data_IF_907839364105
#
_entry.id   IF_907839364105
#
_cell.length_a   1.000
_cell.length_b   1.000
_cell.length_c   1.000
_cell.angle_alpha   90.00
_cell.angle_beta   90.00
_cell.angle_gamma   90.00
#
_symmetry.space_group_name_H-M   'P 1'
#
loop_
_entity.id
_entity.type
_entity.pdbx_description
1 polymer ?
#
# COMPACT_ATOMS: atom_id res chain seq x y z
N UNK A 1 -6.43 15.45 -1.87
CA UNK A 1 -5.58 14.40 -2.31
C UNK A 1 -5.43 13.35 -1.40
N UNK A 2 -5.07 11.86 -1.25
CA UNK A 2 -5.65 11.33 0.10
C UNK A 2 -4.51 10.39 0.33
N UNK A 3 -4.01 10.20 1.66
CA UNK A 3 -2.82 9.99 1.79
C UNK A 3 -3.69 8.69 2.94
N UNK A 4 -3.36 7.30 3.23
CA UNK A 4 -3.78 6.36 3.69
C UNK A 4 -2.41 5.39 4.38
N UNK A 5 -2.50 5.89 5.98
CA UNK A 5 -1.74 5.32 6.45
C UNK A 5 -0.32 6.49 6.59
N UNK A 6 -0.16 6.85 7.56
CA UNK A 6 0.66 8.10 8.27
C UNK A 6 2.32 7.82 8.43
N UNK A 7 2.63 6.57 8.25
CA UNK A 7 3.86 5.97 8.25
C UNK A 7 4.62 6.93 6.94
N UNK A 8 6.66 6.54 7.55
CA UNK A 8 7.21 7.20 6.91
C UNK A 8 7.33 7.40 5.10
N UNK A 9 7.14 5.97 4.77
CA UNK A 9 6.89 5.82 3.38
C UNK A 9 5.71 6.77 2.94
N UNK A 10 4.37 6.24 3.23
CA UNK A 10 3.46 7.44 2.99
C UNK A 10 3.55 8.93 3.28
N UNK A 11 4.28 9.66 4.34
CA UNK A 11 4.55 10.96 4.24
C UNK A 11 5.40 10.99 2.93
N UNK A 12 6.66 10.34 2.38
CA UNK A 12 7.60 10.66 2.19
C UNK A 12 7.35 10.80 0.33
N UNK A 13 6.24 9.99 -0.19
CA UNK A 13 5.24 9.39 -0.98
C UNK A 13 4.38 11.00 -1.19
N UNK A 14 3.86 11.55 -0.45
CA UNK A 14 2.32 12.38 -0.22
C UNK A 14 3.71 13.95 -0.10
N UNK A 15 4.61 13.86 0.24
CA UNK A 15 5.01 15.27 0.03
C UNK A 15 5.84 16.12 -1.09
N UNK A 16 6.03 14.68 -1.87
CA UNK A 16 6.64 14.87 -3.46
C UNK A 16 5.41 15.21 -4.46
N UNK A 17 4.07 15.02 -4.03
CA UNK A 17 2.97 14.97 -5.16
C UNK A 17 1.84 16.24 -4.36
N UNK A 18 2.11 16.48 -3.34
CA UNK A 18 0.93 17.26 -2.13
C UNK A 18 0.97 19.01 -2.84
N UNK A 19 2.10 19.31 -3.32
CA UNK A 19 2.00 20.80 -3.72
C UNK A 19 0.21 21.20 -4.70
N UNK A 20 0.10 22.34 -3.85
CA UNK A 20 -1.05 22.65 -4.66
C UNK A 20 -2.55 21.83 -4.67
N UNK A 21 -2.49 20.93 -3.72
CA UNK A 21 -3.45 19.95 -3.06
C UNK A 21 -3.82 19.94 -1.67
N UNK A 22 -5.17 20.06 -1.61
CA UNK A 22 -5.29 19.75 -0.53
C UNK A 22 -5.04 18.26 -0.14
N UNK A 23 -4.61 17.88 1.06
CA UNK A 23 -3.69 16.42 1.70
C UNK A 23 -4.74 16.53 2.63
N UNK A 24 -5.69 14.99 2.55
CA UNK A 24 -6.40 14.01 3.41
C UNK A 24 -5.29 13.38 3.65
N UNK A 25 -5.03 13.04 5.33
CA UNK A 25 -3.84 12.30 6.04
C UNK A 25 -5.13 11.27 6.47
N UNK A 26 -4.85 9.93 6.59
CA UNK A 26 -5.90 9.36 7.00
C UNK A 26 -4.48 8.05 7.93
N UNK A 27 -4.98 7.47 8.79
CA UNK A 27 -4.08 6.42 9.95
C UNK A 27 -5.09 6.14 10.95
N UNK A 28 -4.60 4.81 11.11
CA UNK A 28 -5.91 4.34 12.24
C UNK A 28 -5.88 4.51 13.85
N UNK A 29 -4.40 5.51 13.97
CA UNK A 29 -4.21 6.42 14.86
C UNK A 29 -4.34 7.28 14.56
N UNK A 30 -5.12 8.19 15.47
CA UNK A 30 -5.84 9.72 14.86
C UNK A 30 -4.50 10.65 15.55
N UNK A 31 -3.84 10.26 16.33
CA UNK A 31 -2.50 10.61 17.17
C UNK A 31 -1.21 11.02 15.77
N UNK A 32 -0.78 9.74 15.50
CA UNK A 32 -0.17 10.12 14.48
C UNK A 32 -0.71 10.63 13.13
N UNK A 33 -1.72 10.65 12.36
CA UNK A 33 -2.12 11.49 11.29
C UNK A 33 -2.43 13.01 11.49
N UNK A 34 -2.96 13.14 13.00
CA UNK A 34 -2.27 14.82 13.23
C UNK A 34 -1.52 15.11 13.68
N UNK A 35 -0.49 14.64 14.39
CA UNK A 35 0.80 14.82 13.84
C UNK A 35 1.46 15.17 12.90
N UNK A 36 1.34 14.32 11.58
CA UNK A 36 1.80 14.63 10.51
C UNK A 36 1.14 15.67 9.61
N UNK A 37 0.06 15.95 9.97
CA UNK A 37 -0.97 17.17 9.49
C UNK A 37 -0.15 18.05 9.89
N UNK A 38 0.01 18.50 11.23
CA UNK A 38 0.95 19.75 11.39
C UNK A 38 2.15 19.73 11.28
N UNK A 39 3.03 18.66 11.19
CA UNK A 39 4.28 18.97 10.50
C UNK A 39 4.26 19.52 8.65
N UNK A 40 3.19 18.98 8.41
CA UNK A 40 3.56 19.28 6.92
C UNK A 40 2.33 20.66 6.16
N UNK A 41 1.47 20.71 7.35
CA UNK A 41 1.03 21.94 7.61
C UNK A 41 1.77 23.50 7.63
N UNK A 42 2.74 22.87 8.57
CA UNK A 42 4.03 23.84 9.14
C UNK A 42 5.25 23.85 7.93
N UNK A 43 5.03 22.46 7.37
CA UNK A 43 5.88 23.02 5.79
C UNK A 43 5.12 23.57 4.61
N UNK A 44 3.81 23.99 4.86
CA UNK A 44 3.10 25.01 3.76
C UNK A 44 2.35 24.09 3.12
N UNK A 45 2.10 22.84 3.57
CA UNK A 45 0.77 22.40 2.90
C UNK A 45 -0.76 22.31 3.45
N UNK A 46 -1.46 22.45 2.40
CA UNK A 46 -2.98 22.38 3.40
C UNK A 46 -3.45 21.11 3.43
N UNK A 47 -3.35 20.83 4.72
CA UNK A 47 -3.70 19.46 4.83
C UNK A 47 -4.97 19.62 6.06
N UNK A 48 -5.23 18.04 6.33
CA UNK A 48 -6.34 18.09 7.39
C UNK A 48 -6.41 16.32 7.78
N UNK A 49 -6.57 15.79 8.84
CA UNK A 49 -6.26 14.38 9.12
C UNK A 49 -7.45 13.48 9.53
N UNK A 50 -7.60 12.58 9.25
CA UNK A 50 -8.78 12.10 9.49
C UNK A 50 -8.45 10.35 10.35
N UNK A 51 -9.18 9.94 11.05
CA UNK A 51 -8.92 8.36 11.85
C UNK A 51 -9.38 7.60 10.81
N UNK A 52 -8.83 6.17 9.81
CA UNK A 52 -9.23 5.47 9.44
C UNK A 52 -8.75 3.77 9.59
N UNK A 53 -9.25 3.07 10.18
CA UNK A 53 -9.56 1.15 9.48
C UNK A 53 -9.95 1.05 8.49
N UNK A 54 -8.66 0.19 8.04
CA UNK A 54 -8.55 -0.36 6.46
C UNK A 54 -9.42 -1.56 6.86
N UNK A 55 -9.16 -2.16 7.94
CA UNK A 55 -10.32 -3.27 8.04
C UNK A 55 -12.03 -3.10 8.04
N UNK A 56 -12.26 -1.52 8.36
CA UNK A 56 -13.52 -1.29 7.59
C UNK A 56 -14.18 -0.53 6.45
N UNK A 57 -15.02 -1.28 5.73
CA UNK A 57 -15.84 -0.51 4.31
C UNK A 57 -16.21 0.77 4.95
N UNK A 58 -16.72 0.96 6.05
CA UNK A 58 -17.61 2.03 6.15
C UNK A 58 -16.73 3.75 6.62
N UNK A 59 -15.40 3.20 7.43
CA UNK A 59 -14.30 4.01 7.69
C UNK A 59 -13.99 4.43 6.69
N UNK A 60 -13.18 3.67 5.29
CA UNK A 60 -13.01 4.33 4.41
C UNK A 60 -13.92 4.89 3.67
N UNK A 61 -15.28 4.31 3.28
CA UNK A 61 -16.38 5.77 2.57
C UNK A 61 -16.53 6.83 3.13
N UNK A 62 -16.10 7.16 4.95
CA UNK A 62 -16.06 8.14 5.38
C UNK A 62 -15.03 9.05 4.70
N UNK A 63 -13.58 8.19 5.06
CA UNK A 63 -12.49 9.09 3.95
C UNK A 63 -13.19 9.92 2.82
N UNK A 64 -13.52 8.51 1.91
CA UNK A 64 -13.94 9.19 0.22
C UNK A 64 -14.93 10.44 0.55
N UNK A 65 -15.97 10.50 1.58
CA UNK A 65 -17.02 11.77 1.46
C UNK A 65 -16.31 12.53 1.87
N UNK A 66 -14.78 12.59 2.82
CA UNK A 66 -14.46 13.88 3.49
C UNK A 66 -13.63 14.30 2.38
N UNK A 67 -12.92 13.81 1.68
CA UNK A 67 -11.90 14.21 0.75
C UNK A 67 -13.34 14.61 -0.33
N UNK A 68 -14.46 14.17 -0.98
CA UNK A 68 -14.86 15.23 -1.88
C UNK A 68 -15.20 16.00 -1.35
N UNK A 69 -15.62 16.66 -0.11
CA UNK A 69 -15.74 17.74 0.60
C UNK A 69 -15.04 19.18 0.06
N UNK A 70 -13.59 18.51 -0.50
CA UNK A 70 -12.44 19.54 -0.65
C UNK A 70 -12.44 19.61 -2.47
N UNK A 71 -13.04 18.85 -3.13
CA UNK A 71 -13.16 18.72 -4.18
C UNK A 71 -12.60 17.25 -5.25
N UNK A 72 -12.37 17.72 -6.34
CA UNK A 72 -12.29 16.49 -7.18
C UNK A 72 -11.09 15.39 -6.90
N UNK A 73 -11.08 13.99 -6.47
CA UNK A 73 -9.73 13.28 -5.98
C UNK A 73 -8.98 12.93 -7.01
N UNK A 74 -7.94 13.83 -7.21
CA UNK A 74 -6.95 13.24 -8.33
C UNK A 74 -6.02 12.20 -7.74
N UNK A 75 -5.50 11.92 -6.61
CA UNK A 75 -4.32 11.34 -6.02
C UNK A 75 -4.16 10.48 -4.68
N UNK A 76 -4.45 9.14 -5.16
CA UNK A 76 -4.81 8.38 -3.70
C UNK A 76 -3.44 7.28 -3.46
N UNK A 77 -2.80 7.50 -2.19
CA UNK A 77 -1.71 6.42 -1.89
C UNK A 77 -2.34 5.86 -0.59
N UNK A 78 -2.27 4.73 -0.67
CA UNK A 78 -2.44 3.27 0.32
C UNK A 78 -0.88 2.92 0.77
N UNK A 79 -0.76 3.69 1.95
CA UNK A 79 0.35 3.19 2.53
C UNK A 79 0.30 2.66 4.17
N UNK A 80 -0.92 2.22 3.97
CA UNK A 80 -0.92 1.68 5.57
C UNK A 80 -1.25 -0.10 5.45
N UNK A 81 -0.53 -0.49 6.35
CA UNK A 81 -0.43 -1.73 6.70
C UNK A 81 -0.15 -2.51 8.03
N UNK A 82 0.45 -3.74 8.24
CA UNK A 82 0.55 -3.85 9.43
C UNK A 82 1.67 -5.36 8.99
N UNK A 83 2.26 -5.59 9.96
CA UNK A 83 3.95 -6.10 9.75
C UNK A 83 3.76 -7.73 10.02
N UNK A 84 4.17 -8.73 9.87
CA UNK A 84 4.09 -9.88 10.55
C UNK A 84 4.40 -10.98 11.70
N UNK A 85 5.43 -9.27 12.61
CA UNK A 85 5.93 -9.41 13.69
C UNK A 85 4.82 -8.57 14.85
N UNK A 86 4.09 -7.84 14.53
CA UNK A 86 3.12 -7.30 14.88
C UNK A 86 1.41 -7.65 14.66
N UNK A 87 0.70 -8.09 13.74
CA UNK A 87 -0.22 -8.57 14.02
C UNK A 87 -0.60 -9.80 13.70
N UNK A 88 -1.55 -10.19 14.22
CA UNK A 88 -2.15 -11.88 14.23
C UNK A 88 -2.44 -11.93 12.28
N UNK A 89 -2.41 -13.32 11.94
CA UNK A 89 -3.02 -13.80 10.74
C UNK A 89 -4.27 -12.97 10.72
N UNK A 90 -5.28 -13.19 11.29
CA UNK A 90 -6.72 -12.39 10.85
C UNK A 90 -6.54 -10.95 10.59
N UNK A 91 -6.14 -9.99 11.35
CA UNK A 91 -5.71 -9.07 11.29
C UNK A 91 -4.84 -8.33 10.07
N UNK A 92 -3.54 -9.43 9.53
CA UNK A 92 -2.81 -9.41 8.69
C UNK A 92 -4.07 -8.62 7.14
N UNK A 93 -5.04 -10.38 7.02
CA UNK A 93 -5.52 -10.51 6.15
C UNK A 93 -6.94 -9.30 6.01
N UNK A 94 -7.37 -8.84 6.98
CA UNK A 94 -8.19 -7.93 7.14
C UNK A 94 -8.17 -6.28 6.81
N UNK A 95 -6.41 -6.47 7.07
CA UNK A 95 -5.96 -4.64 6.75
C UNK A 95 -5.54 -4.88 5.56
N UNK A 96 -4.19 -5.75 5.21
CA UNK A 96 -3.76 -5.93 4.49
C UNK A 96 -4.16 -6.23 2.78
N UNK A 97 -4.90 -6.99 2.66
CA UNK A 97 -5.74 -7.96 1.59
C UNK A 97 -7.19 -7.46 1.61
N UNK A 98 -8.03 -7.45 2.65
CA UNK A 98 -9.46 -6.89 1.90
C UNK A 98 -9.15 -5.36 2.07
N UNK A 99 -9.02 -4.62 3.17
CA UNK A 99 -8.87 -3.06 3.60
C UNK A 99 -8.48 -2.82 2.30
N UNK A 100 -6.99 -3.37 1.55
CA UNK A 100 -6.72 -2.60 0.15
C UNK A 100 -7.76 -3.07 -0.67
N UNK A 101 -8.44 -3.80 -0.83
CA UNK A 101 -8.90 -4.36 -2.07
C UNK A 101 -10.44 -3.34 -1.96
N UNK A 102 -10.95 -3.01 -0.74
CA UNK A 102 -11.98 -2.35 -0.47
C UNK A 102 -11.65 -0.67 -1.21
N UNK A 103 -10.43 -0.55 -0.51
CA UNK A 103 -9.92 1.18 -0.88
C UNK A 103 -9.71 0.91 -2.33
N UNK A 104 -9.77 -0.01 -3.13
CA UNK A 104 -9.37 0.44 -4.62
C UNK A 104 -10.56 0.53 -5.18
N UNK A 105 -11.33 -0.61 -5.00
CA UNK A 105 -13.35 -0.57 -4.85
C UNK A 105 -13.51 0.93 -5.35
N UNK A 106 -13.61 1.38 -3.74
CA UNK A 106 -14.79 2.37 -3.51
C UNK A 106 -13.66 3.96 -3.52
N UNK A 107 -12.48 3.70 -4.00
CA UNK A 107 -11.93 4.83 -4.56
C UNK A 107 -11.98 5.14 -5.93
N UNK A 108 -11.70 4.32 -6.68
CA UNK A 108 -12.15 3.85 -8.44
C UNK A 108 -13.50 4.21 -8.81
N UNK A 109 -14.53 4.17 -8.42
CA UNK A 109 -15.91 4.82 -8.42
C UNK A 109 -16.16 6.23 -8.53
N UNK A 110 -14.93 6.93 -7.48
CA UNK A 110 -14.79 8.32 -7.39
C UNK A 110 -13.52 9.00 -7.29
N UNK A 111 -13.27 8.10 -8.35
CA UNK A 111 -11.24 9.17 -8.61
C UNK A 111 -11.43 9.92 -10.19
N UNK A 112 -11.16 11.25 -10.02
CA UNK A 112 -11.03 11.79 -10.91
C UNK A 112 -10.17 11.80 -12.21
N UNK A 113 -11.26 12.16 -13.63
CA UNK A 113 -10.23 12.10 -14.89
C UNK A 113 -8.38 12.63 -14.17
N UNK A 114 -7.75 11.38 -15.05
CA UNK A 114 -6.20 11.51 -14.92
C UNK A 114 -5.74 11.37 -13.38
N UNK A 115 -6.46 11.13 -12.78
CA UNK A 115 -6.46 10.97 -11.56
C UNK A 115 -5.25 9.70 -11.43
N UNK A 116 -4.43 9.35 -9.97
CA UNK A 116 -3.90 8.18 -10.14
C UNK A 116 -3.81 7.88 -8.45
N UNK A 117 -3.39 6.22 -8.43
CA UNK A 117 -3.53 5.79 -7.44
C UNK A 117 -2.24 4.98 -7.06
N UNK A 118 -1.31 4.99 -6.08
CA UNK A 118 -0.24 3.90 -5.59
C UNK A 118 -0.93 3.16 -4.31
N UNK A 119 -0.77 1.80 -4.75
CA UNK A 119 -1.00 0.78 -2.98
C UNK A 119 0.99 0.44 -2.85
N UNK A 120 0.73 0.49 -1.63
CA UNK A 120 2.19 0.33 -1.25
C UNK A 120 2.16 -1.18 -1.14
N UNK A 121 2.54 -1.96 -1.66
CA UNK A 121 2.39 -3.43 -1.31
C UNK A 121 4.18 -4.18 -0.71
N UNK A 122 4.92 -5.06 -1.17
CA UNK A 122 6.12 -5.55 -0.58
C UNK A 122 6.49 -6.41 -1.44
N UNK A 123 8.24 -6.67 -1.26
CA UNK A 123 8.78 -7.96 -1.64
C UNK A 123 8.40 -9.35 -1.47
N UNK A 124 7.46 -9.23 -0.26
CA UNK A 124 7.31 -10.13 0.46
C UNK A 124 6.21 -10.87 -0.50
N UNK A 125 5.20 -10.19 -1.00
CA UNK A 125 4.53 -11.05 -2.20
C UNK A 125 5.28 -10.94 -3.45
N UNK A 126 6.16 -11.05 -4.28
CA UNK A 126 7.36 -11.61 -5.07
C UNK A 126 7.80 -12.99 -4.25
N UNK A 127 8.09 -13.10 -3.07
CA UNK A 127 8.74 -13.89 -2.60
C UNK A 127 7.96 -14.95 -1.73
N UNK A 128 6.66 -15.29 -2.19
CA UNK A 128 5.92 -15.92 -2.33
C UNK A 128 5.78 -17.08 -3.17
N UNK A 129 5.48 -18.12 -2.62
CA UNK A 129 5.77 -19.35 -3.79
C UNK A 129 4.68 -19.41 -4.58
N UNK A 130 5.22 -19.66 -6.05
CA UNK A 130 4.28 -19.85 -7.12
C UNK A 130 3.08 -20.45 -6.39
N UNK A 131 1.55 -19.27 -6.91
CA UNK A 131 0.67 -19.97 -6.62
C UNK A 131 0.03 -20.32 -8.03
N UNK A 132 -1.12 -21.60 -8.62
CA UNK A 132 -1.76 -22.00 -9.71
C UNK A 132 -2.47 -20.28 -10.25
N UNK A 133 -2.23 -20.38 -10.73
CA UNK A 133 -3.68 -19.76 -12.17
C UNK A 133 -4.69 -19.33 -11.98
N UNK A 134 -5.53 -20.18 -11.12
CA UNK A 134 -6.75 -20.24 -10.65
C UNK A 134 -6.92 -19.83 -9.45
N UNK A 135 -5.62 -19.97 -8.57
CA UNK A 135 -5.67 -19.14 -7.25
C UNK A 135 -5.03 -17.99 -7.48
N UNK A 136 -3.92 -17.42 -8.37
CA UNK A 136 -4.26 -15.65 -8.37
C UNK A 136 -5.20 -15.57 -8.97
N UNK A 137 -6.46 -15.94 -9.85
CA UNK A 137 -7.30 -15.49 -10.14
C UNK A 137 -8.72 -15.06 -9.41
N UNK A 138 -8.37 -16.54 -8.58
CA UNK A 138 -9.55 -16.14 -7.12
C UNK A 138 -9.27 -14.99 -6.43
N UNK A 139 -7.66 -14.68 -6.26
CA UNK A 139 -7.29 -13.71 -5.49
C UNK A 139 -7.47 -12.03 -6.11
N UNK A 140 -7.32 -12.20 -7.66
CA UNK A 140 -7.71 -11.03 -8.51
C UNK A 140 -8.99 -10.60 -8.26
N UNK A 141 -10.04 -11.40 -9.00
CA UNK A 141 -11.39 -11.15 -9.20
C UNK A 141 -12.77 -11.43 -8.73
N UNK A 142 -12.01 -12.19 -7.42
CA UNK A 142 -13.34 -12.59 -6.20
C UNK A 142 -14.12 -11.63 -5.63
N UNK A 143 -15.38 -10.85 -5.70
CA UNK A 143 -16.06 -9.74 -5.40
C UNK A 143 -15.57 -9.69 -3.78
N UNK A 144 -15.09 -8.48 -3.81
CA UNK A 144 -14.27 -7.62 -2.11
C UNK A 144 -15.24 -8.63 -1.03
N UNK A 145 -16.63 -8.20 -0.89
CA UNK A 145 -17.50 -8.84 0.09
C UNK A 145 -17.38 -10.62 0.14
N UNK A 146 -16.78 -11.10 -0.63
CA UNK A 146 -16.18 -12.35 -0.48
C UNK A 146 -15.01 -13.01 -0.22
N UNK A 147 -14.05 -12.19 -0.93
CA UNK A 147 -12.57 -12.39 -0.29
C UNK A 147 -11.89 -12.76 0.37
N UNK A 148 -12.25 -12.71 1.83
CA UNK A 148 -12.22 -13.29 3.04
C UNK A 148 -12.56 -14.61 3.34
N UNK A 149 -13.62 -14.94 2.18
CA UNK A 149 -13.82 -16.68 2.52
C UNK A 149 -13.22 -17.42 1.73
N UNK A 150 -12.08 -17.37 0.50
CA UNK A 150 -11.65 -18.30 -0.08
C UNK A 150 -11.00 -18.88 0.92
N UNK A 151 -11.05 -20.36 0.14
CA UNK A 151 -10.56 -21.81 0.66
C UNK A 151 -9.31 -21.21 1.08
N UNK A 152 -8.38 -20.71 0.64
CA UNK A 152 -6.80 -20.46 0.45
C UNK A 152 -6.18 -19.34 2.15
N UNK A 153 -7.68 -18.72 2.47
CA UNK A 153 -7.51 -17.76 3.36
C UNK A 153 -7.77 -18.00 4.65
N UNK A 154 -8.32 -19.37 4.90
CA UNK A 154 -8.43 -19.83 5.93
C UNK A 154 -7.60 -20.05 6.86
N UNK A 155 -7.58 -20.07 8.04
CA UNK A 155 -7.04 -20.21 9.18
C UNK A 155 -5.99 -21.40 9.29
N UNK A 156 -6.79 -22.93 8.71
CA UNK A 156 -5.74 -24.28 8.78
C UNK A 156 -5.03 -24.14 7.36
N UNK A 157 -5.31 -23.16 6.07
CA UNK A 157 -4.54 -23.00 5.17
C UNK A 157 -3.31 -22.24 5.47
N UNK A 158 -3.59 -20.88 6.16
CA UNK A 158 -2.34 -19.95 6.49
C UNK A 158 -1.38 -20.77 7.50
N UNK A 159 0.35 -21.00 6.82
CA UNK A 159 0.89 -21.41 7.53
C UNK A 159 1.64 -20.77 9.13
N UNK A 160 1.79 -18.95 8.88
CA UNK A 160 2.03 -18.30 9.48
C UNK A 160 1.57 -16.74 9.05
N UNK A 161 1.71 -15.78 9.85
CA UNK A 161 1.84 -14.19 10.21
C UNK A 161 2.22 -13.80 8.71
N UNK A 162 3.68 -14.75 8.35
CA UNK A 162 4.69 -14.19 7.25
C UNK A 162 3.97 -14.86 6.38
N UNK A 163 3.60 -16.01 5.97
CA UNK A 163 2.53 -16.56 5.05
C UNK A 163 1.06 -15.70 4.59
N UNK A 164 0.57 -15.17 5.21
CA UNK A 164 -0.63 -14.43 5.20
C UNK A 164 -0.11 -12.86 4.70
N UNK A 165 1.00 -12.39 5.26
CA UNK A 165 1.60 -11.05 4.80
C UNK A 165 1.87 -11.11 3.17
N UNK A 166 2.64 -12.45 2.70
CA UNK A 166 3.21 -12.89 1.62
C UNK A 166 1.24 -13.01 0.70
N UNK A 167 0.55 -13.72 1.27
CA UNK A 167 -0.52 -13.53 0.54
C UNK A 167 -1.02 -12.25 0.08
N UNK A 168 -1.38 -11.62 1.09
CA UNK A 168 -1.53 -10.20 1.25
C UNK A 168 -1.19 -9.30 0.27
N UNK A 169 0.26 -8.98 -0.23
CA UNK A 169 1.05 -8.23 -0.74
C UNK A 169 1.29 -8.94 -2.06
N UNK A 170 1.00 -10.41 -2.17
CA UNK A 170 0.47 -11.22 -3.68
C UNK A 170 -0.64 -10.46 -3.81
N UNK A 171 -2.17 -10.32 -3.25
CA UNK A 171 -2.95 -10.10 -3.42
C UNK A 171 -3.09 -8.78 -4.07
N UNK A 172 -3.03 -7.61 -3.67
CA UNK A 172 -2.55 -6.46 -3.92
C UNK A 172 -2.19 -5.67 -5.14
N UNK A 173 -1.11 -6.69 -5.44
CA UNK A 173 -0.52 -6.53 -6.92
C UNK A 173 -1.68 -7.20 -7.97
N UNK A 174 -1.79 -8.73 -7.59
CA UNK A 174 -3.18 -9.10 -8.28
C UNK A 174 -4.22 -8.14 -8.95
N UNK A 175 -4.78 -7.24 -7.32
CA UNK A 175 -6.12 -6.52 -7.46
C UNK A 175 -5.35 -5.18 -8.47
N UNK A 176 -4.54 -4.86 -8.26
CA UNK A 176 -4.08 -3.75 -8.78
C UNK A 176 -4.17 -3.74 -10.32
N UNK A 177 -3.94 -4.81 -10.68
CA UNK A 177 -3.68 -5.27 -12.48
C UNK A 177 -5.41 -5.38 -12.88
N UNK A 178 -6.00 -5.73 -11.78
CA UNK A 178 -7.51 -6.27 -12.31
C UNK A 178 -8.45 -4.93 -12.00
N UNK A 179 -7.62 -3.55 -10.92
CA UNK A 179 -8.93 -2.69 -11.15
C UNK A 179 -8.72 -1.74 -12.11
N UNK A 180 -7.29 -1.75 -12.47
CA UNK A 180 -6.57 -0.54 -13.56
C UNK A 180 -7.53 -0.88 -14.69
N UNK A 181 -7.87 -1.75 -15.22
CA UNK A 181 -9.52 -2.00 -16.44
C UNK A 181 -10.67 -1.19 -15.57
N UNK A 182 -11.48 -0.90 -14.54
CA UNK A 182 -12.32 -0.03 -13.86
C UNK A 182 -12.02 0.93 -13.65
N UNK A 183 -10.56 1.18 -13.20
CA UNK A 183 -10.32 3.14 -13.19
C UNK A 183 -9.88 3.46 -14.38
N UNK A 184 -9.49 2.75 -15.71
CA UNK A 184 -9.10 3.01 -17.02
C UNK A 184 -10.31 3.78 -17.37
N UNK A 185 -11.74 3.11 -17.36
CA UNK A 185 -13.13 3.85 -17.58
C UNK A 185 -12.73 5.27 -17.77
N UNK A 186 -12.42 5.56 -16.04
CA UNK A 186 -12.23 7.01 -15.65
C UNK A 186 -11.25 7.78 -16.68
N UNK A 187 -9.98 7.26 -17.52
CA UNK A 187 -9.39 7.69 -17.48
C UNK A 187 -7.98 7.87 -16.53
N UNK A 188 -8.22 7.07 -15.25
CA UNK A 188 -7.52 6.99 -14.15
C UNK A 188 -6.61 5.84 -14.24
N UNK A 189 -5.61 5.71 -13.45
CA UNK A 189 -4.42 4.52 -13.18
C UNK A 189 -3.84 4.45 -12.10
N UNK A 190 -3.66 3.16 -11.57
CA UNK A 190 -3.59 2.46 -10.81
C UNK A 190 -2.79 1.86 -10.65
N UNK A 191 -1.68 1.71 -9.53
CA UNK A 191 -0.48 0.94 -10.17
C UNK A 191 -0.21 0.60 -8.20
N UNK A 192 0.71 -0.32 -8.42
CA UNK A 192 1.82 -0.39 -6.97
C UNK A 192 3.32 -0.24 -7.23
N UNK A 193 3.61 -0.34 -5.63
CA UNK A 193 4.92 -0.53 -5.21
C UNK A 193 5.50 -1.61 -4.63
N UNK A 194 6.32 -2.51 -4.92
CA UNK A 194 6.69 -3.37 -3.81
C UNK A 194 8.24 -2.88 -3.34
N UNK A 195 8.05 -2.68 -2.08
CA UNK A 195 9.42 -2.49 -1.66
C UNK A 195 10.00 -3.10 -0.73
N UNK A 196 11.39 -3.46 -0.92
CA UNK A 196 12.27 -4.41 -0.33
C UNK A 196 12.69 -3.86 1.63
N UNK A 197 13.60 -3.78 2.27
CA UNK A 197 13.57 -3.20 3.28
C UNK A 197 13.83 -1.89 3.39
N UNK A 198 12.89 -0.80 3.80
CA UNK A 198 13.06 0.35 3.34
C UNK A 198 13.16 1.04 4.76
N UNK A 199 14.09 1.99 5.31
CA UNK A 199 14.70 1.91 7.12
C UNK A 199 13.83 2.76 7.39
N UNK A 200 12.73 2.51 8.16
CA UNK A 200 11.89 3.15 8.59
C UNK A 200 11.76 3.03 10.36
N UNK A 201 10.97 3.37 11.46
CA UNK A 201 10.63 2.46 12.89
C UNK A 201 10.38 1.13 12.89
N UNK A 202 9.17 0.90 12.24
CA UNK A 202 9.17 -0.30 11.95
C UNK A 202 10.26 -1.60 11.33
N UNK A 203 10.87 -0.86 10.72
CA UNK A 203 12.00 -1.65 9.73
C UNK A 203 13.01 -1.90 11.35
N UNK A 204 13.44 -1.04 11.60
CA UNK A 204 14.34 -1.11 12.80
C UNK A 204 13.89 -1.89 14.28
N UNK A 205 12.16 -1.77 14.23
CA UNK A 205 11.96 -2.99 15.21
C UNK A 205 12.29 -4.12 14.56
N UNK A 206 11.84 -4.59 13.34
CA UNK A 206 12.08 -5.62 12.64
C UNK A 206 13.36 -6.56 12.53
N UNK A 207 14.58 -5.52 12.48
CA UNK A 207 15.75 -5.22 12.13
C UNK A 207 16.50 -5.71 13.37
N UNK A 208 15.50 -5.58 14.48
CA UNK A 208 16.40 -6.29 16.14
C UNK A 208 15.28 -6.51 16.60
N UNK A 209 14.60 -7.53 16.20
CA UNK A 209 13.88 -8.62 16.46
C UNK A 209 13.88 -10.01 16.46
N UNK A 210 13.06 -10.39 16.92
CA UNK A 210 13.52 -11.91 16.81
C UNK A 210 14.22 -12.43 15.31
N UNK A 211 13.53 -11.53 13.81
CA UNK A 211 13.68 -12.28 12.45
C UNK A 211 15.15 -11.33 11.94
N UNK A 212 15.88 -10.62 13.01
CA UNK A 212 16.13 -9.82 12.34
C UNK A 212 17.87 -10.21 11.47
N UNK A 213 18.45 -11.13 12.32
CA UNK A 213 19.17 -11.80 11.76
C UNK A 213 19.05 -12.37 10.20
N UNK A 214 17.88 -12.26 9.78
CA UNK A 214 17.26 -13.06 8.44
C UNK A 214 17.29 -11.54 7.60
N UNK A 215 16.71 -10.86 8.29
CA UNK A 215 16.98 -9.48 7.32
C UNK A 215 18.35 -9.22 7.55
N UNK A 216 19.06 -8.72 7.95
CA UNK A 216 21.05 -8.88 7.76
C UNK A 216 21.26 -9.38 6.75
N UNK A 217 21.04 -11.13 6.88
CA UNK A 217 21.42 -11.66 5.77
C UNK A 217 20.70 -11.32 4.48
N UNK A 218 19.62 -11.55 4.13
CA UNK A 218 19.13 -10.52 3.09
C UNK A 218 20.02 -8.94 2.77
N UNK A 219 19.77 -8.36 3.64
CA UNK A 219 21.00 -7.03 3.36
C UNK A 219 22.23 -7.05 2.65
N UNK A 220 22.94 -8.18 3.15
CA UNK A 220 24.52 -8.14 2.41
C UNK A 220 24.38 -9.20 1.39
N UNK A 221 23.11 -10.17 0.92
CA UNK A 221 22.89 -10.67 -0.33
C UNK A 221 22.49 -9.91 -1.10
N UNK A 222 22.00 -9.06 -1.27
CA UNK A 222 21.59 -7.80 -2.00
C UNK A 222 22.23 -7.18 -2.71
N UNK A 223 22.21 -7.07 -4.20
CA UNK A 223 22.91 -6.41 -4.80
C UNK A 223 23.73 -4.77 -4.63
N UNK A 224 22.82 -4.24 -4.03
CA UNK A 224 22.39 -2.74 -3.65
C UNK A 224 23.19 -2.82 -2.09
N UNK A 225 23.54 -4.35 -1.28
CA UNK A 225 24.00 -4.38 0.05
C UNK A 225 23.17 -3.49 1.33
N UNK A 226 22.17 -2.93 1.13
CA UNK A 226 21.52 -1.59 2.17
C UNK A 226 20.18 -1.98 1.65
N UNK A 227 20.21 -1.44 3.27
CA UNK A 227 17.46 -0.95 2.85
C UNK A 227 18.21 0.05 2.24
N UNK A 228 17.05 0.43 1.57
CA UNK A 228 16.42 1.65 1.09
C UNK A 228 15.54 2.90 1.98
N UNK A 229 15.83 3.96 1.73
CA UNK A 229 15.14 4.92 2.14
C UNK A 229 13.54 5.20 1.84
N UNK A 230 12.20 5.71 2.56
CA UNK A 230 11.17 5.97 2.21
C UNK A 230 11.29 6.86 1.03
N UNK A 231 12.28 8.12 0.71
CA UNK A 231 12.83 8.91 -0.01
C UNK A 231 12.52 8.56 -1.94
N UNK A 232 13.67 7.28 -1.40
CA UNK A 232 13.92 6.25 -2.78
C UNK A 232 12.31 5.72 -3.19
N UNK A 233 11.24 5.33 -2.37
CA UNK A 233 10.09 5.25 -2.73
C UNK A 233 8.95 5.96 -3.29
N UNK A 234 9.57 8.02 -2.74
CA UNK A 234 8.51 8.52 -2.82
C UNK A 234 9.10 8.89 -4.30
N UNK A 235 10.18 9.40 -4.61
CA UNK A 235 11.01 9.15 -6.07
C UNK A 235 10.31 8.88 -7.14
N UNK A 236 9.90 7.09 -7.05
CA UNK A 236 9.34 6.07 -8.03
C UNK A 236 7.84 6.54 -7.35
N UNK A 237 7.18 6.66 -6.53
CA UNK A 237 5.73 7.25 -6.47
C UNK A 237 5.45 8.29 -7.25
N UNK A 238 6.19 9.61 -7.18
CA UNK A 238 5.84 11.07 -8.06
C UNK A 238 6.28 10.33 -9.50
N UNK A 239 6.90 9.67 -10.10
CA UNK A 239 7.62 9.50 -11.27
C UNK A 239 6.08 8.92 -11.99
N UNK A 240 5.26 7.88 -11.33
CA UNK A 240 4.15 6.47 -11.34
C UNK A 240 3.01 7.75 -11.42
N UNK A 241 2.91 8.28 -10.43
CA UNK A 241 1.75 9.39 -10.43
C UNK A 241 1.89 10.78 -11.25
N UNK A 242 2.92 11.06 -11.31
CA UNK A 242 2.65 12.12 -12.74
C UNK A 242 2.75 12.48 -13.57
N UNK A 243 2.68 13.20 -14.46
CA UNK A 243 2.14 13.08 -16.64
C UNK A 243 3.40 12.14 -16.83
N UNK A 244 4.65 11.74 -16.15
CA UNK A 244 6.01 10.78 -17.69
C UNK A 244 5.56 9.26 -16.76
N UNK A 245 4.67 8.96 -15.83
CA UNK A 245 3.81 7.95 -15.91
C UNK A 245 2.51 7.08 -16.76
N UNK A 246 1.98 8.70 -17.32
CA UNK A 246 1.00 8.45 -18.22
C UNK A 246 0.63 6.53 -18.67
N UNK A 247 1.49 6.44 -19.49
CA UNK A 247 1.16 5.14 -19.49
C UNK A 247 1.40 3.75 -19.15
N UNK A 248 1.04 3.66 -17.68
CA UNK A 248 1.84 3.20 -16.79
C UNK A 248 0.42 2.88 -16.14
N UNK A 249 -0.09 1.86 -16.10
CA UNK A 249 -0.98 1.29 -15.31
C UNK A 249 -1.55 -0.03 -14.91
N UNK A 250 -1.99 -0.88 -13.81
CA UNK A 250 -2.02 -2.14 -13.57
C UNK A 250 -0.77 -3.12 -13.40
N UNK A 251 0.97 -2.20 -13.25
CA UNK A 251 1.96 -2.41 -13.07
C UNK A 251 2.21 -2.38 -11.56
N UNK A 252 3.03 -3.17 -10.90
CA UNK A 252 3.74 -3.57 -9.78
C UNK A 252 5.58 -3.32 -10.33
N UNK A 253 5.69 -2.30 -9.42
CA UNK A 253 7.33 -2.13 -9.15
C UNK A 253 7.94 -2.77 -8.22
N UNK A 254 8.73 -3.23 -8.19
CA UNK A 254 10.08 -4.13 -7.52
C UNK A 254 11.03 -3.08 -7.13
N UNK A 255 11.09 -2.52 -5.93
CA UNK A 255 12.53 -1.50 -5.48
C UNK A 255 12.87 -2.16 -4.72
N UNK A 256 13.53 -3.51 -4.12
CA UNK A 256 14.44 -4.07 -3.40
C UNK A 256 15.43 -4.17 -3.16
N UNK A 257 16.32 -3.29 -3.95
CA UNK A 257 17.40 -3.37 -4.24
C UNK A 257 18.44 -4.20 -4.26
N UNK A 258 17.39 -5.68 -5.29
CA UNK A 258 18.01 -6.56 -6.42
C UNK A 258 18.11 -8.03 -4.65
N UNK A 259 17.25 -7.50 -3.37
CA UNK A 259 17.08 -8.78 -2.38
C UNK A 259 16.38 -9.90 -3.43
N UNK A 260 15.16 -9.31 -3.87
CA UNK A 260 14.21 -11.01 -4.78
C UNK A 260 14.88 -11.77 -5.39
N UNK A 261 16.21 -11.28 -6.09
CA UNK A 261 16.62 -11.35 -7.59
C UNK A 261 17.89 -12.34 -6.66
N UNK A 262 18.34 -12.45 -5.65
CA UNK A 262 19.68 -13.25 -4.55
C UNK A 262 18.87 -14.49 -4.06
N UNK A 263 17.65 -14.65 -4.22
CA UNK A 263 17.33 -15.84 -3.84
C UNK A 263 16.53 -16.75 -4.64
#
# INVERSE_FOLDING_TARGET
MVLIGAGSIGVACARRIATGKHLIIGDINSKTAKKVEEDLYNAGFETSSIQVDLASRESILNVVKEALKYGNIKNVINAAGVSPSQASIKKILEVDLYGTAVLLEEFGKVISEDGSCIVISSQSGHRLKALSQEENELLALTPTDELLNLEMLKENKIKDTLHAYQLAKRCNVLRVASEAIKWGKRNARVNSISPGIIITPLANDELNGPRGENYKKMLALAPAKRAGTPDEVGDLCEFLMSSRGKFITGADFLIDGGASASY
#
